data_IF_571919626826
#
_entry.id   IF_571919626826
#
_cell.length_a   1.000
_cell.length_b   1.000
_cell.length_c   1.000
_cell.angle_alpha   90.00
_cell.angle_beta   90.00
_cell.angle_gamma   90.00
#
_symmetry.space_group_name_H-M   'P 1'
#
loop_
_entity.id
_entity.type
_entity.pdbx_description
1 polymer ?
#
# COMPACT_ATOMS: atom_id res chain seq x y z
N UNK A 1 -2.06 -22.61 0.19
CA UNK A 1 -0.98 -23.05 -1.12
C UNK A 1 -1.42 -22.02 -2.41
N UNK A 2 -0.25 -21.29 -2.88
CA UNK A 2 -0.28 -20.23 -3.92
C UNK A 2 0.14 -20.75 -5.23
N UNK A 3 0.55 -21.78 -5.61
CA UNK A 3 0.89 -22.41 -6.62
C UNK A 3 -0.66 -22.50 -7.94
N UNK A 4 -1.76 -22.88 -7.13
CA UNK A 4 -2.91 -22.91 -8.24
C UNK A 4 -3.35 -21.34 -8.73
N UNK A 5 -3.41 -20.21 -7.76
CA UNK A 5 -3.89 -19.00 -7.88
C UNK A 5 -3.46 -18.22 -9.33
N UNK A 6 -4.49 -17.98 -10.00
CA UNK A 6 -4.05 -17.21 -10.88
C UNK A 6 -3.43 -16.18 -10.69
N UNK A 7 -2.17 -15.52 -11.23
CA UNK A 7 -1.63 -14.20 -10.37
C UNK A 7 -1.89 -12.89 -11.84
N UNK A 8 -2.26 -12.35 -11.23
CA UNK A 8 -2.86 -10.71 -12.10
C UNK A 8 -1.23 -10.19 -12.32
N UNK A 9 -1.48 -9.72 -13.81
CA UNK A 9 0.19 -9.30 -14.40
C UNK A 9 -0.18 -8.03 -14.16
N UNK A 10 0.93 -7.52 -13.33
CA UNK A 10 1.18 -6.05 -13.07
C UNK A 10 2.26 -5.20 -13.32
N UNK A 11 2.19 -4.39 -13.79
CA UNK A 11 3.67 -3.80 -14.77
C UNK A 11 3.43 -2.48 -14.05
N UNK A 12 4.76 -2.53 -13.16
CA UNK A 12 5.08 -1.38 -12.28
C UNK A 12 5.67 -0.10 -12.90
N UNK A 13 5.26 0.92 -12.50
CA UNK A 13 5.47 2.26 -13.22
C UNK A 13 6.69 2.97 -12.67
N UNK A 14 7.34 3.17 -13.85
CA UNK A 14 8.70 4.26 -13.88
C UNK A 14 8.97 5.78 -13.44
N UNK A 15 7.74 6.28 -12.64
CA UNK A 15 8.07 7.40 -12.36
C UNK A 15 8.60 7.19 -10.81
N UNK A 16 9.26 8.75 -10.94
CA UNK A 16 9.89 9.21 -10.10
C UNK A 16 10.54 10.66 -9.12
N UNK A 17 9.55 10.47 -8.08
CA UNK A 17 9.07 11.81 -7.54
C UNK A 17 9.85 12.03 -6.47
N UNK A 18 10.14 13.49 -5.96
CA UNK A 18 10.74 13.78 -5.18
C UNK A 18 10.01 13.76 -3.44
N UNK A 19 10.49 13.41 -2.28
CA UNK A 19 9.81 13.61 -1.36
C UNK A 19 9.61 15.21 -1.00
N UNK A 20 10.54 16.11 -1.30
CA UNK A 20 10.06 17.74 -1.05
C UNK A 20 9.76 18.36 -0.34
N UNK A 21 10.06 19.96 0.61
CA UNK A 21 10.30 20.09 1.61
C UNK A 21 8.44 19.71 2.40
N UNK A 22 7.39 19.90 1.32
CA UNK A 22 6.16 19.64 2.64
C UNK A 22 5.78 18.36 2.33
N UNK A 23 6.31 16.92 3.04
CA UNK A 23 6.23 15.47 2.58
C UNK A 23 4.58 15.38 3.29
N UNK A 24 3.44 16.19 3.30
CA UNK A 24 2.23 16.46 4.20
C UNK A 24 1.33 16.43 2.97
N UNK A 25 1.61 16.65 1.41
CA UNK A 25 1.41 16.33 0.46
C UNK A 25 1.43 15.37 -0.05
N UNK A 26 2.24 14.47 0.18
CA UNK A 26 2.05 12.95 -0.38
C UNK A 26 0.88 12.01 1.08
N UNK A 27 0.22 12.58 1.92
CA UNK A 27 -0.51 11.90 2.54
C UNK A 27 -1.59 11.45 1.85
N UNK A 28 -2.70 11.83 1.55
CA UNK A 28 -3.78 11.63 0.59
C UNK A 28 -3.46 11.54 -0.48
N UNK A 29 -2.66 11.44 -1.52
CA UNK A 29 -1.96 11.92 -2.52
C UNK A 29 -2.30 10.24 -3.24
N UNK A 30 -3.00 10.25 -4.36
CA UNK A 30 -2.84 8.64 -4.87
C UNK A 30 -1.32 8.19 -5.85
N UNK A 31 -0.73 7.48 -5.32
CA UNK A 31 0.61 7.22 -6.28
C UNK A 31 0.16 5.83 -6.57
N UNK A 32 0.38 5.76 -8.23
CA UNK A 32 0.08 4.21 -8.66
C UNK A 32 1.67 3.52 -8.77
N UNK A 33 1.41 2.91 -8.27
CA UNK A 33 2.91 1.87 -8.22
C UNK A 33 2.59 1.09 -9.41
N UNK A 34 2.04 0.33 -9.49
CA UNK A 34 1.72 -0.19 -11.16
C UNK A 34 0.83 -0.22 -12.07
N UNK A 35 0.51 -0.54 -13.22
CA UNK A 35 -0.35 0.08 -14.06
C UNK A 35 -2.49 0.42 -13.54
N UNK A 36 -2.59 -1.15 -12.44
CA UNK A 36 -3.67 -1.20 -11.77
C UNK A 36 -3.54 -1.30 -10.33
N UNK A 37 -2.24 -0.80 -9.72
CA UNK A 37 -2.32 -0.52 -8.25
C UNK A 37 -1.76 0.25 -7.88
N UNK A 38 -2.84 1.32 -6.48
CA UNK A 38 -2.17 2.55 -6.49
C UNK A 38 -2.15 2.49 -4.78
N UNK A 39 -1.65 3.44 -4.49
CA UNK A 39 -1.47 3.60 -3.04
C UNK A 39 -1.94 5.17 -2.30
N UNK A 40 -2.11 5.05 -1.23
CA UNK A 40 -3.05 6.35 -0.51
C UNK A 40 -2.88 6.41 0.95
N UNK A 41 -3.03 7.87 1.57
CA UNK A 41 -3.14 7.88 3.00
C UNK A 41 -4.86 7.26 3.01
N UNK A 42 -5.38 7.96 4.04
CA UNK A 42 -6.86 7.44 4.83
C UNK A 42 -7.66 8.72 4.05
N UNK A 43 -9.01 8.29 4.10
CA UNK A 43 -9.91 9.55 3.95
C UNK A 43 -9.83 10.59 4.74
N UNK A 44 -10.49 11.64 4.56
CA UNK A 44 -10.58 12.26 5.47
C UNK A 44 -11.61 12.43 6.40
N UNK A 45 -11.75 12.74 7.84
CA UNK A 45 -12.67 12.44 8.68
C UNK A 45 -13.82 13.40 8.35
N UNK A 46 -13.89 14.72 7.69
CA UNK A 46 -15.09 15.49 6.98
C UNK A 46 -15.13 14.69 6.16
N UNK A 47 -17.00 14.73 6.03
CA UNK A 47 -17.78 13.75 5.07
C UNK A 47 -17.57 14.80 3.62
N UNK A 48 -17.73 15.88 3.42
CA UNK A 48 -17.80 16.70 1.76
C UNK A 48 -16.03 16.69 1.43
N UNK A 49 -15.56 16.59 2.69
CA UNK A 49 -13.91 16.29 2.17
C UNK A 49 -13.32 14.87 1.64
N UNK A 50 -13.67 13.94 2.02
CA UNK A 50 -13.79 12.66 2.12
C UNK A 50 -14.51 12.36 0.13
N UNK A 51 -15.47 13.14 0.22
CA UNK A 51 -16.56 12.62 -1.16
C UNK A 51 -16.12 12.87 -1.94
N UNK A 52 -14.94 14.62 -1.81
CA UNK A 52 -14.16 14.93 -3.27
C UNK A 52 -12.77 13.91 -3.68
N UNK A 53 -12.06 13.11 -2.34
CA UNK A 53 -11.75 12.67 -2.43
C UNK A 53 -11.71 11.30 -3.02
N UNK A 54 -13.10 10.94 -2.59
CA UNK A 54 -13.66 9.81 -3.37
C UNK A 54 -13.67 10.04 -4.76
N UNK A 55 -14.18 11.07 -5.29
CA UNK A 55 -14.48 11.28 -6.64
C UNK A 55 -13.20 11.69 -7.66
N UNK A 56 -12.10 11.84 -6.61
CA UNK A 56 -10.61 11.79 -7.50
C UNK A 56 -10.44 10.49 -7.27
N UNK A 57 -10.82 9.37 -6.44
CA UNK A 57 -10.08 8.08 -6.56
C UNK A 57 -10.77 7.42 -7.82
N UNK A 58 -11.85 7.82 -7.55
CA UNK A 58 -12.84 7.73 -9.21
C UNK A 58 -12.43 8.15 -10.69
N UNK A 59 -12.24 9.42 -10.63
CA UNK A 59 -11.29 9.55 -11.75
C UNK A 59 -9.78 9.30 -11.81
N UNK A 60 -9.30 8.43 -11.18
CA UNK A 60 -8.37 8.12 -11.44
C UNK A 60 -8.41 6.09 -11.37
N UNK A 61 -9.57 5.93 -11.91
CA UNK A 61 -10.15 4.45 -12.37
C UNK A 61 -10.04 3.85 -11.44
N UNK A 62 -10.05 3.88 -9.67
CA UNK A 62 -9.78 2.94 -8.47
C UNK A 62 -11.59 2.35 -8.56
N UNK A 63 -11.43 1.12 -8.54
CA UNK A 63 -12.75 0.29 -8.48
C UNK A 63 -13.01 -0.39 -6.93
N UNK A 64 -11.38 -0.86 -6.56
CA UNK A 64 -11.25 -1.41 -5.15
C UNK A 64 -10.56 -0.77 -4.43
N UNK A 65 -10.97 -0.96 -3.07
CA UNK A 65 -10.38 -0.53 -1.41
C UNK A 65 -10.09 -1.37 -0.71
N UNK A 66 -8.61 -1.47 -0.09
CA UNK A 66 -8.15 -2.51 0.46
C UNK A 66 -7.47 -1.59 1.71
N UNK A 67 -8.02 -1.15 2.54
CA UNK A 67 -7.89 -0.67 4.05
C UNK A 67 -6.93 -1.48 5.15
N UNK A 68 -6.11 -1.39 5.51
CA UNK A 68 -4.87 -1.89 6.04
C UNK A 68 -5.24 -1.21 7.28
N UNK A 69 -5.78 -0.61 7.85
CA UNK A 69 -5.79 -0.01 9.60
C UNK A 69 -6.23 -0.87 10.13
N UNK A 70 -5.84 -0.53 11.07
CA UNK A 70 -6.70 -1.06 12.19
C UNK A 70 -7.59 -0.42 13.21
N UNK A 71 -7.21 1.12 13.43
CA UNK A 71 -7.79 1.97 14.01
C UNK A 71 -9.38 2.03 13.62
N UNK A 72 -9.34 1.74 12.39
CA UNK A 72 -11.01 2.13 12.02
C UNK A 72 -11.74 1.90 11.15
N UNK A 73 -12.49 0.87 10.53
CA UNK A 73 -13.08 0.20 10.24
C UNK A 73 -14.31 1.21 9.21
N UNK A 74 -14.00 1.85 7.67
CA UNK A 74 -15.10 2.14 7.19
C UNK A 74 -16.05 1.59 6.07
N UNK A 75 -16.30 0.88 6.68
CA UNK A 75 -17.42 -0.11 5.46
C UNK A 75 -18.95 0.60 5.30
N UNK A 76 -18.78 0.85 6.61
CA UNK A 76 -20.39 1.87 6.58
C UNK A 76 -20.53 3.21 5.89
N UNK A 77 -19.67 4.01 6.29
CA UNK A 77 -18.96 5.16 5.51
C UNK A 77 -18.89 5.16 4.01
N UNK A 78 -18.04 3.82 3.90
CA UNK A 78 -18.05 3.77 2.37
C UNK A 78 -18.97 3.86 1.68
N UNK A 79 -19.81 2.44 1.97
CA UNK A 79 -21.25 2.14 1.55
C UNK A 79 -21.80 3.43 1.19
N UNK A 80 -22.18 4.44 2.34
CA UNK A 80 -22.86 5.73 2.29
C UNK A 80 -22.35 6.61 0.99
N UNK A 81 -21.42 7.16 1.43
CA UNK A 81 -20.22 8.18 0.45
C UNK A 81 -20.05 7.39 -0.77
N UNK A 82 -19.62 6.19 -1.12
CA UNK A 82 -19.41 5.66 -2.05
C UNK A 82 -19.74 3.97 -2.58
N UNK A 83 -21.14 4.03 -2.78
CA UNK A 83 -21.47 2.67 -3.09
C UNK A 83 -21.23 1.72 -4.33
N UNK A 84 -20.13 2.37 -5.29
CA UNK A 84 -20.07 1.62 -6.30
C UNK A 84 -18.34 1.34 -6.42
N UNK A 85 -17.68 1.67 -5.43
CA UNK A 85 -16.59 1.37 -4.81
C UNK A 85 -16.26 -0.04 -4.05
N UNK A 86 -15.67 -0.95 -4.21
CA UNK A 86 -15.78 -2.27 -3.53
C UNK A 86 -14.80 -2.14 -2.20
N UNK A 87 -15.05 -2.13 -0.93
CA UNK A 87 -14.38 -1.97 -0.14
C UNK A 87 -13.86 -3.28 0.41
N UNK A 88 -12.67 -3.49 1.20
CA UNK A 88 -12.25 -4.42 2.00
C UNK A 88 -11.57 -3.91 2.79
N UNK A 89 -11.85 -4.52 4.16
CA UNK A 89 -11.16 -4.50 5.22
C UNK A 89 -10.16 -5.29 5.91
N UNK A 90 -8.83 -4.83 6.11
CA UNK A 90 -7.91 -6.20 6.65
C UNK A 90 -6.86 -5.56 7.46
N UNK A 91 -7.74 -4.68 8.49
CA UNK A 91 -6.93 -4.15 9.70
C UNK A 91 -5.70 -4.66 9.97
N UNK A 92 -4.60 -4.33 10.88
CA UNK A 92 -3.25 -4.51 11.46
C UNK A 92 -2.98 -3.25 11.64
N UNK A 93 -2.42 -3.89 13.13
CA UNK A 93 -1.57 -2.88 13.88
C UNK A 93 -0.33 -2.32 13.36
N UNK A 94 -0.31 -0.94 12.88
CA UNK A 94 1.49 -0.57 13.08
C UNK A 94 2.07 -0.26 13.86
N UNK A 95 3.16 -1.50 14.63
CA UNK A 95 3.87 -1.57 16.08
C UNK A 95 5.03 -2.44 15.81
N UNK A 96 5.43 -1.98 14.53
CA UNK A 96 7.03 -1.88 13.90
C UNK A 96 7.19 -3.43 14.36
N UNK A 97 6.54 -4.86 14.93
CA UNK A 97 6.69 -5.58 15.06
C UNK A 97 6.58 -7.01 13.80
N UNK A 98 6.73 -7.95 14.30
CA UNK A 98 6.20 -9.18 13.06
C UNK A 98 4.44 -9.12 13.01
N UNK A 99 4.41 -9.22 12.01
CA UNK A 99 3.28 -9.13 10.91
C UNK A 99 2.63 -10.49 10.84
N UNK A 100 1.25 -10.80 10.86
CA UNK A 100 0.94 -12.07 11.51
C UNK A 100 0.75 -12.34 9.11
N UNK A 101 1.20 -13.80 9.26
CA UNK A 101 0.60 -14.69 7.66
C UNK A 101 -0.60 -14.09 7.04
N UNK A 102 -1.02 -14.53 7.91
CA UNK A 102 -2.67 -14.37 7.37
C UNK A 102 -3.10 -12.77 6.82
N UNK A 103 -2.54 -12.01 7.58
CA UNK A 103 -2.74 -10.39 6.73
C UNK A 103 -2.38 -10.03 5.48
N UNK A 104 -1.28 -10.58 5.37
CA UNK A 104 -0.23 -11.02 3.67
C UNK A 104 -1.53 -11.63 2.96
N UNK A 105 -1.51 -13.09 3.18
CA UNK A 105 -2.74 -13.71 2.77
C UNK A 105 -3.98 -12.92 2.32
N UNK A 106 -4.76 -12.42 3.32
CA UNK A 106 -6.33 -12.04 3.30
C UNK A 106 -6.06 -10.96 2.12
N UNK A 107 -4.82 -9.52 2.46
CA UNK A 107 -4.36 -8.42 1.00
C UNK A 107 -4.30 -8.97 0.28
N UNK A 108 -3.61 -10.08 0.04
CA UNK A 108 -2.84 -10.49 -1.53
C UNK A 108 -4.38 -11.06 -2.12
N UNK A 109 -4.89 -11.88 -1.10
CA UNK A 109 -6.12 -12.53 -1.79
C UNK A 109 -7.05 -11.40 -2.21
N UNK A 110 -7.35 -10.52 -1.98
CA UNK A 110 -8.56 -9.76 -1.87
C UNK A 110 -8.00 -8.60 -3.29
N UNK A 111 -6.76 -8.09 -3.29
CA UNK A 111 -6.42 -7.79 -4.41
C UNK A 111 -6.17 -8.17 -5.53
N UNK A 112 -5.96 -9.64 -5.88
CA UNK A 112 -5.81 -10.38 -6.95
C UNK A 112 -7.69 -10.91 -7.21
N UNK A 113 -8.19 -11.30 -6.64
CA UNK A 113 -9.45 -11.34 -6.70
C UNK A 113 -10.36 -10.43 -7.79
N UNK A 114 -9.96 -8.71 -7.18
CA UNK A 114 -10.17 -7.92 -7.54
C UNK A 114 -9.82 -8.34 -8.94
N UNK A 115 -8.27 -8.04 -9.19
CA UNK A 115 -7.66 -7.57 -10.66
C UNK A 115 -7.75 -9.07 -11.32
N UNK A 116 -8.40 -9.79 -11.41
CA UNK A 116 -8.93 -10.89 -11.85
C UNK A 116 -9.77 -10.39 -12.79
N UNK A 117 -11.09 -9.24 -12.82
CA UNK A 117 -11.42 -8.55 -13.63
C UNK A 117 -9.92 -6.82 -14.42
N UNK A 118 -9.94 -7.35 -15.46
CA UNK A 118 -8.56 -6.50 -16.47
C UNK A 118 -8.67 -4.97 -16.30
N UNK A 119 -10.12 -4.40 -15.95
CA UNK A 119 -10.99 -2.98 -15.89
C UNK A 119 -11.05 -2.41 -14.47
N UNK A 120 -10.24 -3.80 -13.45
CA UNK A 120 -10.09 -3.35 -11.91
C UNK A 120 -9.14 -2.73 -11.91
N UNK A 121 -8.98 -1.72 -10.99
CA UNK A 121 -8.17 -0.79 -10.41
C UNK A 121 -8.10 -1.17 -8.67
N UNK A 122 -6.99 -1.16 -8.08
CA UNK A 122 -6.96 -1.68 -6.79
C UNK A 122 -6.46 -0.34 -5.95
N UNK A 123 -6.82 0.57 -5.12
CA UNK A 123 -5.99 1.41 -4.04
C UNK A 123 -6.14 0.40 -2.90
N UNK A 124 -4.25 0.50 -2.56
CA UNK A 124 -4.21 0.44 -1.03
C UNK A 124 -3.85 1.07 -0.47
N UNK A 125 -4.54 1.86 0.82
CA UNK A 125 -4.22 2.12 1.76
C UNK A 125 -4.07 2.03 3.43
N UNK A 126 -3.86 2.73 4.36
CA UNK A 126 -3.45 3.02 5.67
C UNK A 126 -3.50 4.13 5.69
N UNK A 127 -3.21 4.44 7.81
CA UNK A 127 -3.48 6.16 8.03
C UNK A 127 -3.00 6.81 7.16
N UNK A 128 -1.44 6.92 7.48
CA UNK A 128 -0.74 7.68 6.63
C UNK A 128 -0.15 7.78 5.11
N UNK A 129 -0.46 6.57 4.76
CA UNK A 129 -0.12 5.66 3.56
C UNK A 129 1.59 5.69 3.62
N UNK A 130 2.50 5.53 4.93
CA UNK A 130 3.62 5.78 5.04
C UNK A 130 4.65 3.86 5.30
N UNK A 131 3.84 2.96 5.61
CA UNK A 131 4.03 1.62 5.86
C UNK A 131 3.34 0.98 5.37
N UNK A 132 1.95 0.37 6.27
CA UNK A 132 1.04 -0.90 6.30
C UNK A 132 0.15 -0.65 5.03
N UNK A 133 0.24 0.30 4.24
CA UNK A 133 -0.31 0.11 2.95
C UNK A 133 1.13 0.01 1.38
N UNK A 134 1.87 0.85 1.88
CA UNK A 134 2.70 0.42 0.90
C UNK A 134 3.48 -1.15 0.93
N UNK A 135 3.59 -1.56 2.42
CA UNK A 135 4.24 -3.14 2.80
C UNK A 135 3.06 -3.86 1.92
N UNK A 136 1.67 -3.72 2.28
CA UNK A 136 0.78 -4.71 1.52
C UNK A 136 0.79 -4.35 -0.12
N UNK A 137 1.16 -3.61 -0.78
CA UNK A 137 0.94 -2.62 -2.08
C UNK A 137 2.16 -3.93 -2.42
N UNK A 138 3.88 -3.90 -1.85
CA UNK A 138 5.14 -4.78 -2.02
C UNK A 138 4.64 -6.19 -1.99
N UNK A 139 3.71 -6.27 -1.31
CA UNK A 139 3.65 -7.41 -0.82
C UNK A 139 2.63 -8.61 -2.20
N UNK A 140 1.63 -7.34 -3.10
CA UNK A 140 1.13 -8.07 -3.83
C UNK A 140 1.78 -7.39 -4.85
N UNK A 141 2.85 -6.68 -5.32
CA UNK A 141 3.26 -7.31 -6.46
C UNK A 141 4.33 -7.72 -6.68
N UNK A 142 4.99 -8.17 -5.70
CA UNK A 142 5.98 -9.32 -5.70
C UNK A 142 4.85 -10.84 -5.87
N UNK A 143 4.18 -11.19 -4.88
CA UNK A 143 3.34 -12.01 -5.63
C UNK A 143 2.64 -12.12 -6.96
N UNK A 144 2.36 -11.06 -7.29
CA UNK A 144 1.94 -11.11 -8.71
C UNK A 144 3.41 -11.48 -10.10
N UNK A 145 4.45 -11.77 -9.58
CA UNK A 145 6.06 -11.68 -10.14
C UNK A 145 6.66 -10.60 -10.71
N UNK A 146 6.46 -9.08 -9.93
CA UNK A 146 6.89 -8.62 -9.92
C UNK A 146 8.85 -8.56 -8.90
N UNK A 147 10.02 -8.41 -9.41
CA UNK A 147 10.76 -8.27 -8.70
C UNK A 147 11.04 -7.42 -7.65
N UNK A 148 11.34 -7.91 -6.35
CA UNK A 148 11.66 -7.22 -5.05
C UNK A 148 12.51 -6.39 -5.60
N UNK A 149 13.10 -5.78 -6.07
CA UNK A 149 13.97 -4.88 -5.81
C UNK A 149 13.19 -3.56 -7.01
N UNK A 150 12.50 -4.27 -8.07
CA UNK A 150 11.92 -3.39 -9.47
C UNK A 150 10.41 -3.04 -8.13
N UNK A 151 10.06 -3.66 -7.62
CA UNK A 151 8.72 -3.75 -6.45
C UNK A 151 8.85 -2.12 -5.97
N UNK A 152 10.17 -2.27 -4.91
CA UNK A 152 10.69 -1.75 -4.28
C UNK A 152 10.64 -0.10 -5.20
N UNK A 153 11.45 -0.03 -6.11
CA UNK A 153 11.72 1.21 -6.89
C UNK A 153 10.33 2.20 -7.21
N UNK A 154 9.86 1.54 -7.79
CA UNK A 154 8.11 1.18 -8.64
C UNK A 154 7.51 2.38 -7.34
N UNK A 155 7.20 2.03 -6.11
CA UNK A 155 6.23 2.11 -4.96
C UNK A 155 6.84 3.49 -4.35
N UNK A 156 8.36 3.36 -4.35
CA UNK A 156 9.33 4.50 -3.31
C UNK A 156 9.42 5.74 -5.02
N UNK A 157 9.61 5.31 -6.06
CA UNK A 157 9.64 6.33 -7.08
C UNK A 157 8.04 7.31 -7.16
N UNK A 158 6.97 5.95 -7.03
CA UNK A 158 5.29 6.72 -7.22
C UNK A 158 5.05 7.68 -5.80
N UNK A 159 5.25 7.33 -4.97
CA UNK A 159 5.11 7.79 -3.23
C UNK A 159 6.63 7.52 -2.55
N UNK A 160 6.78 9.03 -2.77
CA UNK A 160 8.69 9.59 -1.74
C UNK A 160 8.68 8.75 -0.42
N UNK A 161 7.45 9.01 -0.10
CA UNK A 161 6.97 9.15 1.52
C UNK A 161 6.68 7.48 1.95
N UNK A 162 7.01 6.36 1.41
CA UNK A 162 6.62 4.66 1.46
C UNK A 162 7.45 4.08 2.01
N UNK A 163 7.77 3.94 3.47
CA UNK A 163 8.84 3.15 4.36
C UNK A 163 8.97 1.83 3.98
N UNK A 164 7.94 1.02 3.77
CA UNK A 164 7.97 -0.58 3.38
C UNK A 164 8.38 -1.27 4.51
N UNK A 165 7.95 -0.73 5.60
CA UNK A 165 8.92 -1.44 6.69
C UNK A 165 8.58 -2.87 7.01
N UNK A 166 7.58 -3.63 6.46
CA UNK A 166 7.23 -4.80 6.66
C UNK A 166 7.74 -5.69 5.31
N UNK A 167 9.06 -5.10 4.29
CA UNK A 167 9.02 -5.29 3.09
C UNK A 167 9.99 -7.22 3.26
N UNK A 168 10.80 -7.35 4.26
CA UNK A 168 11.75 -8.58 4.63
C UNK A 168 10.80 -9.58 4.60
N UNK A 169 9.66 -9.13 5.94
CA UNK A 169 8.66 -10.25 5.96
C UNK A 169 7.83 -10.84 4.89
N UNK A 170 7.29 -9.68 4.45
CA UNK A 170 6.27 -9.96 2.98
C UNK A 170 7.22 -10.91 1.93
N UNK A 171 8.58 -10.98 2.31
CA UNK A 171 9.21 -11.96 1.43
C UNK A 171 9.59 -12.92 2.07
N UNK A 172 9.57 -13.27 3.26
CA UNK A 172 9.32 -14.55 4.07
C UNK A 172 8.19 -15.16 4.35
N UNK A 173 7.13 -14.54 4.02
CA UNK A 173 5.66 -14.83 3.63
C UNK A 173 5.78 -15.41 2.59
N UNK A 174 6.13 -14.93 1.25
CA UNK A 174 5.31 -14.86 -0.23
C UNK A 174 6.88 -16.15 -0.84
N UNK A 175 8.25 -16.73 -0.32
CA UNK A 175 8.69 -17.50 -0.54
C UNK A 175 8.14 -18.78 0.34
N UNK A 176 7.60 -18.49 1.35
CA UNK A 176 7.21 -19.49 2.25
C UNK A 176 5.98 -20.11 2.08
N UNK A 177 4.90 -19.37 1.43
CA UNK A 177 3.49 -20.04 0.59
C UNK A 177 3.70 -20.37 -0.40
N UNK A 178 4.46 -20.45 -1.18
CA UNK A 178 5.18 -20.91 -2.69
C UNK A 178 5.69 -21.94 -3.03
N UNK A 179 6.32 -22.51 -1.74
CA UNK A 179 7.25 -23.73 -1.24
C UNK A 179 8.51 -23.53 -2.01
N UNK A 180 9.42 -22.20 -1.77
CA UNK A 180 10.22 -22.13 -2.33
C UNK A 180 11.42 -22.61 -0.82
N UNK A 181 12.56 -22.93 -1.31
CA UNK A 181 13.65 -22.87 -0.50
C UNK A 181 14.02 -21.55 0.65
N UNK A 182 14.14 -21.95 1.89
CA UNK A 182 14.34 -21.37 3.05
C UNK A 182 15.24 -20.17 2.06
N UNK A 183 16.68 -20.60 1.74
CA UNK A 183 17.77 -19.77 1.53
C UNK A 183 17.31 -18.93 0.40
N UNK A 184 16.57 -19.22 -0.48
CA UNK A 184 15.68 -17.97 -1.47
C UNK A 184 15.34 -17.04 -0.90
N UNK A 185 14.52 -16.77 0.31
CA UNK A 185 14.27 -16.11 1.23
C UNK A 185 15.43 -15.32 2.39
N UNK A 186 16.17 -16.16 2.51
CA UNK A 186 17.30 -15.35 3.18
C UNK A 186 18.32 -14.26 1.74
N UNK A 187 18.25 -15.09 1.27
CA UNK A 187 19.20 -13.84 -0.08
C UNK A 187 18.02 -12.72 -0.67
N UNK A 188 16.82 -13.00 -0.79
CA UNK A 188 15.65 -11.88 -0.95
C UNK A 188 15.42 -10.67 -0.03
N UNK A 189 16.05 -11.41 0.95
CA UNK A 189 15.80 -10.32 2.25
C UNK A 189 16.92 -9.23 2.83
N UNK A 190 17.92 -10.32 2.18
CA UNK A 190 18.94 -9.54 2.55
C UNK A 190 19.44 -8.39 1.57
N UNK A 191 18.80 -8.35 0.32
CA UNK A 191 18.93 -7.65 -1.66
C UNK A 191 18.20 -6.61 -1.09
N UNK A 192 16.58 -6.62 -0.28
CA UNK A 192 15.78 -5.67 0.56
C UNK A 192 15.69 -4.48 1.20
N UNK A 193 16.66 -5.67 2.23
CA UNK A 193 17.34 -4.77 3.92
C UNK A 193 18.19 -3.81 3.30
N UNK A 194 19.39 -3.93 2.34
CA UNK A 194 20.31 -3.37 1.96
C UNK A 194 20.16 -2.43 1.03
N UNK A 195 18.68 -2.36 0.08
CA UNK A 195 17.97 -1.38 -0.59
C UNK A 195 17.84 -0.30 0.13
N UNK A 196 16.81 -0.65 1.35
CA UNK A 196 16.40 0.34 2.16
C UNK A 196 17.25 0.53 3.06
N UNK A 197 18.45 0.08 3.16
CA UNK A 197 19.60 0.59 3.93
C UNK A 197 19.46 1.90 3.50
N UNK A 198 20.31 1.58 1.85
CA UNK A 198 20.47 2.14 1.37
C UNK A 198 19.54 3.78 0.64
N UNK A 199 18.76 3.58 0.78
CA UNK A 199 17.62 4.31 0.41
C UNK A 199 16.36 4.93 1.97
N UNK A 200 17.54 4.80 2.68
CA UNK A 200 16.61 5.72 3.96
C UNK A 200 15.97 6.63 4.38
N UNK A 201 14.82 6.09 4.97
CA UNK A 201 13.72 7.38 5.05
C UNK A 201 13.68 7.87 6.40
N UNK A 202 13.38 9.06 6.81
CA UNK A 202 13.34 9.74 7.83
C UNK A 202 11.53 9.60 8.71
N UNK A 203 11.06 8.12 8.77
CA UNK A 203 9.26 8.43 8.78
C UNK A 203 8.97 8.98 9.42
N UNK A 204 10.04 9.15 10.95
CA UNK A 204 9.60 9.82 11.90
C UNK A 204 9.48 11.26 11.46
N UNK A 205 10.54 12.21 10.90
CA UNK A 205 10.17 13.58 10.31
C UNK A 205 9.03 13.86 9.14
N UNK A 206 8.79 12.63 8.64
CA UNK A 206 7.34 12.75 7.46
C UNK A 206 5.88 12.31 8.99
N UNK A 207 6.16 11.57 9.50
CA UNK A 207 5.06 11.26 10.41
C UNK A 207 4.14 13.09 10.95
N UNK A 208 5.73 13.20 11.45
CA UNK A 208 5.41 14.57 12.16
C UNK A 208 5.05 15.54 11.31
N UNK A 209 5.67 15.56 10.31
CA UNK A 209 5.62 16.47 9.28
C UNK A 209 3.28 16.51 9.14
N UNK A 210 3.46 15.66 8.74
CA UNK A 210 1.95 15.43 8.59
C UNK A 210 1.01 15.94 9.71
N UNK A 211 1.11 14.97 10.76
CA UNK A 211 0.69 15.33 12.20
C UNK A 211 0.20 17.10 12.05
N UNK A 212 1.30 17.90 11.73
CA UNK A 212 1.80 19.57 12.40
C UNK A 212 0.83 20.17 10.81
N UNK A 213 0.61 19.49 9.88
CA UNK A 213 0.21 19.70 8.52
C UNK A 213 -1.74 20.01 9.45
N UNK A 214 -2.25 18.50 9.52
CA UNK A 214 -3.15 18.07 10.09
C UNK A 214 -3.89 19.16 10.80
N UNK A 215 -3.05 19.40 11.82
CA UNK A 215 -3.70 20.39 13.20
C UNK A 215 -4.01 21.82 12.70
N UNK A 216 -3.08 21.94 11.48
CA UNK A 216 -3.46 23.69 11.03
C UNK A 216 -4.65 23.51 10.02
N UNK A 217 -4.91 22.67 9.96
CA UNK A 217 -5.98 22.63 8.89
C UNK A 217 -7.54 22.90 10.03
N UNK A 218 -7.26 22.02 11.16
CA UNK A 218 -8.43 21.65 12.03
C UNK A 218 -8.45 22.82 12.60
N UNK A 219 -7.66 24.23 13.05
CA UNK A 219 -7.67 25.49 13.27
C UNK A 219 -8.13 26.76 11.91
N UNK A 220 -8.54 26.26 10.91
CA UNK A 220 -9.16 27.18 9.88
C UNK A 220 -10.55 26.50 9.43
#
# INVERSE_FOLDING_TARGET
MWTSVTRPKLIPTVQRFQIGENPARWWRTICTAADRLSLSGDLHPDNEVASRQLKDWRDHGITHVIDCRAEYNEAERMARLAPDLHYTWIGTDDHLGKQDDHWFDAGVRAAFAALSDPMAHVLIHCHMGVNRGPSMGFATMIASGIEPIDALEAIRGARPIAGIIYADQAIDWWTRSIGEHPSLADIEQERVTRWLDEHQLDAGWIISRIRLDARRKDYR
#
